data_IF_897085311240
#
_entry.id   IF_897085311240
#
_cell.length_a   1.000
_cell.length_b   1.000
_cell.length_c   1.000
_cell.angle_alpha   90.00
_cell.angle_beta   90.00
_cell.angle_gamma   90.00
#
_symmetry.space_group_name_H-M   'P 1'
#
loop_
_entity.id
_entity.type
_entity.pdbx_description
1 polymer ?
#
# COMPACT_ATOMS: atom_id res chain seq x y z
N UNK A 1 1.73 -22.43 3.86
CA UNK A 1 1.90 -21.06 4.26
C UNK A 1 1.59 -20.18 3.01
N UNK A 2 0.29 -20.26 2.27
CA UNK A 2 -0.37 -19.79 1.25
C UNK A 2 -0.59 -18.35 1.72
N UNK A 3 -1.19 -18.50 2.81
CA UNK A 3 -1.23 -17.03 3.48
C UNK A 3 -1.13 -15.50 3.31
N UNK A 4 0.25 -16.19 3.59
CA UNK A 4 0.99 -14.62 4.37
C UNK A 4 1.02 -14.01 2.57
N UNK A 5 1.53 -15.10 1.49
CA UNK A 5 1.43 -14.23 0.25
C UNK A 5 0.42 -13.58 -0.23
N UNK A 6 -0.75 -14.41 0.22
CA UNK A 6 -2.24 -13.76 -0.36
C UNK A 6 -2.27 -12.63 0.77
N UNK A 7 -1.90 -12.62 1.98
CA UNK A 7 -1.99 -11.34 2.57
C UNK A 7 -1.08 -10.35 1.89
N UNK A 8 0.17 -10.47 1.42
CA UNK A 8 0.70 -9.31 1.14
C UNK A 8 -0.13 -9.18 -0.28
N UNK A 9 -0.06 -9.74 -0.94
CA UNK A 9 -0.89 -9.26 -1.97
C UNK A 9 -2.44 -8.21 -2.11
N UNK A 10 -3.22 -8.44 -0.89
CA UNK A 10 -4.49 -8.14 -0.24
C UNK A 10 -3.62 -6.86 0.05
N UNK A 11 -2.82 -7.10 0.76
CA UNK A 11 -2.33 -5.39 1.39
C UNK A 11 -2.15 -4.57 0.14
N UNK A 12 -1.21 -5.35 -1.02
CA UNK A 12 -0.99 -4.16 -2.14
C UNK A 12 -2.31 -3.42 -3.08
N UNK A 13 -2.78 -4.70 -3.07
CA UNK A 13 -4.40 -4.30 -4.22
C UNK A 13 -5.19 -3.19 -2.76
N UNK A 14 -5.01 -3.32 -1.47
CA UNK A 14 -5.98 -2.35 -0.74
C UNK A 14 -4.65 -0.75 -1.03
N UNK A 15 -3.91 -0.89 -0.76
CA UNK A 15 -2.81 0.34 -1.24
C UNK A 15 -3.10 0.72 -2.28
N UNK A 16 -3.37 0.30 -3.68
CA UNK A 16 -4.00 0.56 -4.77
C UNK A 16 -5.31 1.21 -4.88
N UNK A 17 -6.24 0.79 -4.63
CA UNK A 17 -7.67 1.01 -4.06
C UNK A 17 -7.25 2.59 -3.37
N UNK A 18 -6.70 2.72 -2.56
CA UNK A 18 -6.65 3.78 -1.01
C UNK A 18 -5.77 4.85 -1.99
N UNK A 19 -5.18 4.91 -2.89
CA UNK A 19 -4.21 5.95 -4.10
C UNK A 19 -5.27 6.11 -4.60
N UNK A 20 -6.11 5.54 -5.53
CA UNK A 20 -7.11 6.09 -6.66
C UNK A 20 -8.21 6.25 -5.68
N UNK A 21 -7.94 6.55 -4.49
CA UNK A 21 -9.44 7.06 -3.53
C UNK A 21 -8.51 8.48 -3.31
N UNK A 22 -7.66 8.40 -2.99
CA UNK A 22 -6.54 9.97 -2.76
C UNK A 22 -6.43 10.63 -3.65
N UNK A 23 -6.08 10.15 -4.86
CA UNK A 23 -6.37 10.80 -5.71
C UNK A 23 -7.45 11.63 -6.20
N UNK A 24 -8.82 10.71 -5.90
CA UNK A 24 -9.72 11.35 -6.50
C UNK A 24 -10.56 12.01 -5.24
N UNK A 25 -10.26 12.17 -3.88
CA UNK A 25 -11.13 12.89 -2.90
C UNK A 25 -10.04 14.24 -2.93
N UNK A 26 -11.40 15.41 -2.80
CA UNK A 26 -10.84 16.78 -2.90
C UNK A 26 -10.61 16.93 -1.57
N UNK A 27 -11.45 16.53 -0.35
CA UNK A 27 -11.21 16.98 0.28
C UNK A 27 -10.05 16.37 1.45
N UNK A 28 -9.53 16.92 2.35
CA UNK A 28 -8.09 16.95 2.89
C UNK A 28 -8.42 16.17 3.89
N UNK A 29 -9.97 15.44 4.68
CA UNK A 29 -10.34 14.82 5.95
C UNK A 29 -10.17 13.48 4.94
N UNK A 30 -10.63 13.23 3.83
CA UNK A 30 -10.76 11.73 3.33
C UNK A 30 -9.47 11.52 2.45
N UNK A 31 -8.14 12.73 2.23
CA UNK A 31 -6.98 12.40 1.72
C UNK A 31 -6.62 11.75 2.81
N UNK A 32 -6.73 12.56 4.52
CA UNK A 32 -5.58 11.96 5.23
C UNK A 32 -6.37 10.58 5.98
N UNK A 33 -7.57 10.09 5.63
CA UNK A 33 -8.21 8.93 5.76
C UNK A 33 -7.47 7.63 4.89
N UNK A 34 -7.64 8.14 3.39
CA UNK A 34 -6.55 7.31 2.74
C UNK A 34 -5.21 6.81 2.78
N UNK A 35 -4.66 7.84 3.34
CA UNK A 35 -3.41 7.93 3.56
C UNK A 35 -2.87 7.25 4.68
N UNK A 36 -3.80 7.04 5.48
CA UNK A 36 -3.66 6.75 7.26
C UNK A 36 -4.08 4.81 6.31
N UNK A 37 -4.84 4.71 6.07
CA UNK A 37 -4.89 3.05 5.70
C UNK A 37 -4.05 2.64 4.79
N UNK A 38 -3.34 3.38 3.60
CA UNK A 38 -1.58 2.90 2.66
C UNK A 38 -0.78 2.52 3.62
N UNK A 39 -0.11 3.91 4.67
CA UNK A 39 0.90 3.73 5.52
C UNK A 39 0.53 2.37 6.53
N UNK A 40 -0.87 2.24 6.62
CA UNK A 40 -1.17 0.58 7.73
C UNK A 40 -1.11 -0.19 7.11
N UNK A 41 -1.23 -0.54 5.74
CA UNK A 41 -1.04 -1.33 4.89
C UNK A 41 0.86 -1.87 4.63
N UNK A 42 1.29 -0.59 4.28
CA UNK A 42 2.78 -0.76 4.17
C UNK A 42 3.07 -0.79 5.20
N UNK A 43 2.90 -0.83 6.68
CA UNK A 43 3.53 -1.09 7.88
C UNK A 43 3.73 -2.84 7.94
N UNK A 44 2.48 -3.21 8.01
CA UNK A 44 1.92 -5.00 7.48
C UNK A 44 2.97 -5.53 6.49
N UNK A 45 2.58 -4.75 5.14
CA UNK A 45 3.58 -5.82 4.04
C UNK A 45 5.52 -5.30 4.39
N UNK A 46 5.85 -4.41 5.21
CA UNK A 46 7.18 -4.58 5.74
C UNK A 46 7.57 -5.34 6.80
N UNK A 47 6.26 -5.96 8.12
CA UNK A 47 6.24 -6.80 8.41
C UNK A 47 6.37 -8.68 7.65
N UNK A 48 5.70 -8.70 6.86
CA UNK A 48 5.99 -9.83 5.80
C UNK A 48 6.71 -10.27 5.46
N UNK A 49 7.49 -8.73 4.59
CA UNK A 49 8.93 -8.83 3.82
C UNK A 49 9.79 -8.85 5.09
N UNK A 50 10.20 -8.82 6.28
CA UNK A 50 11.13 -8.88 7.15
C UNK A 50 10.98 -10.33 7.65
N UNK A 51 9.87 -10.78 7.92
CA UNK A 51 9.96 -12.77 7.61
C UNK A 51 9.95 -13.58 6.71
N UNK A 52 9.67 -12.72 5.09
CA UNK A 52 10.24 -13.40 3.93
C UNK A 52 11.13 -12.48 3.28
N UNK A 53 12.34 -12.30 3.51
CA UNK A 53 13.71 -11.70 2.93
C UNK A 53 13.79 -12.04 1.68
N UNK A 54 12.70 -13.30 0.71
CA UNK A 54 13.21 -13.81 -0.20
C UNK A 54 12.13 -13.06 -1.30
N UNK A 55 11.07 -12.11 -0.88
CA UNK A 55 10.04 -11.77 -1.29
C UNK A 55 10.39 -9.99 -2.36
N UNK A 56 9.77 -10.06 -3.30
CA UNK A 56 10.50 -8.57 -4.36
C UNK A 56 9.69 -7.60 -2.90
N UNK A 57 10.07 -6.47 -3.06
CA UNK A 57 9.46 -5.63 -2.57
C UNK A 57 9.00 -5.13 -3.90
N UNK A 58 7.48 -4.13 -4.02
CA UNK A 58 7.13 -3.44 -4.84
C UNK A 58 6.82 -1.81 -4.27
N UNK A 59 6.54 -0.89 -5.69
CA UNK A 59 6.02 0.34 -5.72
C UNK A 59 5.01 1.02 -4.66
N UNK A 60 4.44 -0.20 -4.63
CA UNK A 60 3.26 0.21 -3.40
C UNK A 60 3.91 0.32 -2.17
N UNK A 61 5.02 -0.76 -1.47
CA UNK A 61 5.23 -0.39 -0.60
C UNK A 61 6.04 0.47 -0.01
N UNK A 62 6.56 1.51 -1.09
CA UNK A 62 6.76 2.62 -0.34
C UNK A 62 6.42 4.05 -0.94
N UNK A 63 4.82 3.70 -1.72
CA UNK A 63 3.90 4.90 -2.48
C UNK A 63 4.07 5.98 -0.94
N UNK A 64 4.31 6.96 -1.66
CA UNK A 64 3.81 8.40 -0.93
C UNK A 64 3.27 9.82 -2.39
N UNK A 65 2.58 10.51 -1.59
CA UNK A 65 1.71 11.28 -2.36
C UNK A 65 2.73 12.38 -2.81
N UNK A 66 2.52 12.82 -4.36
CA UNK A 66 3.67 13.49 -4.86
C UNK A 66 5.18 12.72 -5.49
N UNK A 67 5.53 11.43 -4.94
CA UNK A 67 6.41 10.92 -5.22
C UNK A 67 5.36 9.87 -6.85
N UNK A 68 5.70 10.23 -7.86
CA UNK A 68 5.30 9.61 -8.70
C UNK A 68 5.62 8.28 -8.49
N UNK A 69 4.78 7.46 -9.25
CA UNK A 69 4.44 6.13 -9.51
C UNK A 69 4.12 5.40 -10.83
N UNK A 70 4.52 4.35 -11.21
CA UNK A 70 4.35 4.03 -12.16
C UNK A 70 2.83 3.95 -12.21
N UNK A 71 2.36 4.83 -13.60
CA UNK A 71 0.87 4.07 -13.86
C UNK A 71 0.60 2.52 -13.86
N UNK A 72 0.00 1.99 -13.66
CA UNK A 72 -0.45 0.58 -13.70
C UNK A 72 -1.47 0.26 -14.81
#
# INVERSE_FOLDING_TARGET
MADDRLKLEGQRAAIREHITKYEAYSLEGEKNFALKTIRNCQAQIAKLLARHKHWPASWEDNWLPNRGHPQT
#
